data_IF_877751412412
#
_entry.id   IF_877751412412
#
_cell.length_a   1.000
_cell.length_b   1.000
_cell.length_c   1.000
_cell.angle_alpha   90.00
_cell.angle_beta   90.00
_cell.angle_gamma   90.00
#
_symmetry.space_group_name_H-M   'P 1'
#
loop_
_entity.id
_entity.type
_entity.pdbx_description
1 polymer ?
#
# COMPACT_ATOMS: atom_id res chain seq x y z
N UNK A 1 -0.71 -18.68 -18.71
CA UNK A 1 -1.56 -16.80 -18.06
C UNK A 1 -2.63 -16.61 -18.83
N UNK A 2 -3.06 -16.54 -19.97
CA UNK A 2 -4.04 -16.67 -20.35
C UNK A 2 -5.20 -17.42 -20.04
N UNK A 3 -5.17 -18.56 -19.93
CA UNK A 3 -5.92 -19.80 -19.56
C UNK A 3 -6.35 -19.19 -18.23
N UNK A 4 -5.90 -18.57 -17.31
CA UNK A 4 -6.04 -18.37 -16.02
C UNK A 4 -7.22 -17.31 -15.86
N UNK A 5 -6.80 -16.35 -16.58
CA UNK A 5 -7.68 -15.09 -16.89
C UNK A 5 -8.94 -14.98 -17.47
N UNK A 6 -8.91 -16.19 -19.05
CA UNK A 6 -10.52 -16.69 -19.57
C UNK A 6 -10.85 -17.47 -18.60
N UNK A 7 -10.34 -18.15 -17.49
CA UNK A 7 -11.25 -18.98 -16.86
C UNK A 7 -11.74 -18.01 -15.86
N UNK A 8 -11.35 -17.12 -15.41
CA UNK A 8 -11.93 -16.00 -14.39
C UNK A 8 -12.86 -14.98 -14.69
N UNK A 9 -13.05 -14.66 -15.44
CA UNK A 9 -13.92 -13.87 -16.49
C UNK A 9 -14.82 -14.81 -17.32
N UNK A 10 -16.16 -14.81 -16.81
CA UNK A 10 -17.03 -15.34 -17.54
C UNK A 10 -17.52 -14.91 -18.92
N UNK A 11 -17.82 -15.68 -19.71
CA UNK A 11 -17.78 -15.06 -21.11
C UNK A 11 -18.65 -14.16 -21.97
N UNK A 12 -19.61 -14.21 -20.85
CA UNK A 12 -20.74 -13.55 -20.98
C UNK A 12 -20.53 -12.05 -21.00
N UNK A 13 -19.15 -11.49 -20.20
CA UNK A 13 -18.98 -10.46 -19.67
C UNK A 13 -17.90 -9.29 -20.44
N UNK A 14 -17.32 -10.43 -21.52
CA UNK A 14 -16.08 -10.32 -22.21
C UNK A 14 -16.66 -9.15 -22.95
N UNK A 15 -17.46 -9.16 -23.94
CA UNK A 15 -18.26 -7.99 -24.52
C UNK A 15 -18.41 -6.96 -23.93
N UNK A 16 -18.82 -7.39 -22.44
CA UNK A 16 -19.08 -5.59 -21.78
C UNK A 16 -17.78 -4.92 -21.28
N UNK A 17 -16.68 -6.02 -21.24
CA UNK A 17 -15.53 -5.26 -20.55
C UNK A 17 -14.44 -4.46 -21.77
N UNK A 18 -14.30 -5.13 -23.06
CA UNK A 18 -14.32 -4.16 -24.29
C UNK A 18 -15.19 -3.05 -24.42
N UNK A 19 -15.97 -2.96 -24.31
CA UNK A 19 -16.85 -1.87 -24.54
C UNK A 19 -16.27 -0.36 -23.24
N UNK A 20 -16.54 -1.28 -21.92
CA UNK A 20 -15.76 -0.27 -21.19
C UNK A 20 -14.67 0.14 -21.15
N UNK A 21 -13.39 -0.75 -21.92
CA UNK A 21 -12.27 -0.32 -21.95
C UNK A 21 -12.34 0.07 -23.40
N UNK A 22 -12.51 0.43 -24.34
CA UNK A 22 -12.64 1.09 -25.30
C UNK A 22 -13.52 2.71 -25.29
N UNK A 23 -14.79 2.65 -24.34
CA UNK A 23 -14.97 3.98 -23.66
C UNK A 23 -13.99 4.81 -22.62
N UNK A 24 -13.37 3.52 -21.80
CA UNK A 24 -12.48 4.31 -20.80
C UNK A 24 -10.87 4.76 -21.78
N UNK A 25 -10.61 4.43 -22.95
CA UNK A 25 -9.62 4.91 -23.57
C UNK A 25 -10.03 6.14 -24.31
N UNK A 26 -11.06 6.41 -25.05
CA UNK A 26 -11.44 7.34 -25.42
C UNK A 26 -11.98 8.62 -24.53
N UNK A 27 -12.43 8.34 -23.18
CA UNK A 27 -12.91 9.60 -22.54
C UNK A 27 -12.21 9.47 -21.50
N UNK A 28 -11.42 8.80 -21.06
CA UNK A 28 -10.46 8.84 -19.48
C UNK A 28 -8.88 8.96 -20.24
N UNK A 29 -8.35 8.05 -20.80
CA UNK A 29 -7.44 7.72 -20.74
C UNK A 29 -6.50 8.79 -21.90
N UNK A 30 -7.07 9.16 -23.15
CA UNK A 30 -7.07 10.19 -23.71
C UNK A 30 -6.70 11.67 -23.70
N UNK A 31 -8.04 11.43 -22.78
CA UNK A 31 -8.39 13.12 -22.41
C UNK A 31 -7.25 13.20 -21.10
N UNK A 32 -7.07 12.46 -19.91
CA UNK A 32 -6.59 13.11 -19.25
C UNK A 32 -5.02 13.26 -18.91
N UNK A 33 -4.46 14.19 -18.71
CA UNK A 33 -3.33 14.57 -19.08
C UNK A 33 -2.66 13.81 -18.06
N UNK A 34 -3.28 13.59 -16.89
CA UNK A 34 -2.56 12.80 -15.45
C UNK A 34 -1.79 11.27 -15.91
N UNK A 35 -2.57 10.58 -17.05
CA UNK A 35 -1.56 9.02 -17.88
C UNK A 35 -0.72 9.32 -18.15
N UNK A 36 -0.08 11.12 -18.80
CA UNK A 36 1.43 11.50 -19.48
C UNK A 36 2.12 11.67 -18.16
N UNK A 37 1.61 12.24 -17.19
CA UNK A 37 2.35 12.78 -16.09
C UNK A 37 2.36 11.86 -14.72
N UNK A 38 1.57 10.32 -14.80
CA UNK A 38 2.19 9.35 -14.03
C UNK A 38 3.45 9.01 -14.15
N UNK A 39 4.47 9.30 -13.05
CA UNK A 39 5.24 8.91 -12.73
C UNK A 39 5.32 7.77 -10.99
N UNK A 40 6.20 6.69 -11.53
CA UNK A 40 5.64 5.86 -11.22
C UNK A 40 6.81 5.81 -9.21
N UNK A 41 7.68 6.92 -10.03
CA UNK A 41 8.50 7.19 -8.70
C UNK A 41 7.40 8.32 -7.31
N UNK A 42 6.41 9.06 -7.90
CA UNK A 42 5.67 9.93 -7.05
C UNK A 42 4.25 9.57 -6.70
N UNK A 43 3.40 8.28 -7.60
CA UNK A 43 2.21 7.89 -7.56
C UNK A 43 2.07 6.69 -7.86
N UNK A 44 1.17 5.99 -6.51
CA UNK A 44 0.73 5.34 -7.01
C UNK A 44 -0.19 4.51 -7.97
N UNK A 45 0.29 3.48 -9.00
CA UNK A 45 -0.34 2.43 -9.91
C UNK A 45 -2.24 2.44 -9.20
N UNK A 46 -1.85 1.66 -8.29
CA UNK A 46 -3.13 0.98 -8.09
C UNK A 46 -4.12 2.06 -7.35
N UNK A 47 -3.47 3.59 -6.39
CA UNK A 47 -4.26 4.64 -6.32
C UNK A 47 -4.84 5.19 -7.29
N UNK A 48 -4.15 5.19 -8.45
CA UNK A 48 -4.23 6.15 -9.75
C UNK A 48 -5.26 5.41 -10.64
N UNK A 49 -5.43 3.99 -10.54
CA UNK A 49 -6.52 3.24 -11.88
C UNK A 49 -7.94 3.15 -10.76
N UNK A 50 -7.54 3.06 -9.06
CA UNK A 50 -9.19 2.84 -8.29
C UNK A 50 -9.47 4.81 -8.76
N UNK A 51 -8.66 5.53 -8.47
CA UNK A 51 -9.41 7.19 -8.73
C UNK A 51 -9.91 7.29 -9.80
N UNK A 52 -9.45 6.61 -11.33
CA UNK A 52 -9.80 6.94 -12.19
C UNK A 52 -11.24 5.48 -12.75
N UNK A 53 -10.98 4.66 -12.37
CA UNK A 53 -11.64 3.73 -12.66
C UNK A 53 -12.94 3.37 -11.34
N UNK A 54 -12.96 3.94 -10.39
CA UNK A 54 -14.19 3.93 -9.21
C UNK A 54 -15.13 4.39 -9.37
N UNK A 55 -15.85 4.25 -10.75
CA UNK A 55 -17.42 4.72 -11.23
C UNK A 55 -18.36 3.20 -11.39
N UNK A 56 -19.35 3.45 -11.28
CA UNK A 56 -20.14 2.44 -11.22
C UNK A 56 -20.36 1.97 -13.30
N UNK A 57 -19.50 3.11 -14.07
CA UNK A 57 -19.73 2.82 -15.54
C UNK A 57 -18.27 1.52 -15.97
N UNK A 58 -16.91 1.54 -15.15
CA UNK A 58 -16.31 0.42 -15.71
C UNK A 58 -16.20 -0.22 -14.75
N UNK A 59 -16.99 -0.87 -14.07
CA UNK A 59 -16.99 -2.00 -12.94
C UNK A 59 -16.33 -2.59 -12.95
N UNK A 60 -16.89 -3.88 -14.21
CA UNK A 60 -16.21 -4.41 -14.92
C UNK A 60 -14.83 -4.59 -15.34
N UNK A 61 -14.34 -3.89 -15.84
CA UNK A 61 -13.06 -3.11 -16.14
C UNK A 61 -12.25 -3.04 -14.92
N UNK A 62 -12.49 -2.77 -14.08
CA UNK A 62 -11.95 -1.87 -12.85
C UNK A 62 -11.44 -3.48 -12.01
N UNK A 63 -12.50 -4.75 -12.02
CA UNK A 63 -12.29 -5.78 -11.41
C UNK A 63 -11.03 -6.65 -12.32
N UNK A 64 -10.47 -6.21 -13.45
CA UNK A 64 -10.07 -6.99 -14.75
C UNK A 64 -8.66 -6.24 -13.91
N UNK A 65 -8.27 -5.22 -13.82
CA UNK A 65 -7.44 -4.04 -13.67
C UNK A 65 -6.68 -4.80 -12.19
N UNK A 66 -8.00 -4.74 -11.74
CA UNK A 66 -7.84 -5.35 -9.99
C UNK A 66 -7.20 -6.95 -9.87
N UNK A 67 -7.09 -7.51 -10.88
CA UNK A 67 -6.87 -8.99 -10.70
C UNK A 67 -5.60 -8.90 -11.41
N UNK A 68 -4.96 -8.18 -12.63
CA UNK A 68 -3.85 -7.85 -12.96
C UNK A 68 -2.74 -7.37 -12.36
N UNK A 69 -3.36 -6.19 -10.96
CA UNK A 69 -2.64 -5.67 -10.32
C UNK A 69 -2.10 -6.94 -9.17
N UNK A 70 -3.21 -7.91 -9.27
CA UNK A 70 -2.83 -8.69 -8.08
C UNK A 70 -1.71 -9.78 -8.38
N UNK A 71 -2.29 -10.03 -9.71
CA UNK A 71 -1.35 -11.34 -10.45
C UNK A 71 -0.26 -11.05 -10.55
N UNK A 72 0.13 -9.76 -11.12
CA UNK A 72 1.23 -9.42 -10.99
C UNK A 72 2.18 -9.31 -9.49
N UNK A 73 1.82 -9.61 -8.53
CA UNK A 73 2.27 -9.58 -7.11
C UNK A 73 2.81 -10.76 -7.07
N UNK A 74 2.20 -11.95 -7.84
CA UNK A 74 2.77 -13.06 -7.85
C UNK A 74 2.13 -13.84 -6.59
N UNK A 75 1.92 -15.37 -6.86
CA UNK A 75 1.67 -16.02 -5.34
C UNK A 75 2.57 -16.41 -4.15
N UNK A 76 3.42 -14.71 -4.59
CA UNK A 76 4.17 -15.01 -3.48
C UNK A 76 3.65 -14.67 -1.81
N UNK A 77 2.43 -14.55 -1.48
CA UNK A 77 1.86 -14.50 -0.11
C UNK A 77 1.09 -16.07 0.03
N UNK A 78 0.93 -16.93 -0.81
CA UNK A 78 0.20 -18.14 -0.46
C UNK A 78 1.57 -19.36 -0.62
N UNK A 79 2.80 -19.16 -0.86
CA UNK A 79 3.49 -20.01 -0.78
C UNK A 79 4.47 -19.64 0.52
N UNK A 80 4.14 -18.30 0.80
CA UNK A 80 5.10 -17.72 2.12
C UNK A 80 3.57 -18.66 3.28
N UNK A 81 2.83 -19.11 3.13
CA UNK A 81 1.85 -19.85 4.81
C UNK A 81 2.63 -21.54 4.63
N UNK A 82 2.75 -21.99 3.76
CA UNK A 82 3.15 -23.46 3.53
C UNK A 82 4.63 -23.72 4.22
N UNK A 83 5.61 -23.16 4.05
CA UNK A 83 6.86 -23.23 4.63
C UNK A 83 6.85 -22.55 5.60
N UNK A 84 7.17 -23.78 7.31
CA UNK A 84 7.58 -23.13 8.34
C UNK A 84 9.37 -23.11 8.14
N UNK A 85 9.45 -21.78 7.44
CA UNK A 85 10.83 -21.48 7.00
C UNK A 85 10.56 -20.21 8.40
N UNK A 86 11.08 -20.20 9.71
CA UNK A 86 11.60 -19.71 10.55
C UNK A 86 13.06 -19.14 10.13
N UNK A 87 13.86 -19.30 9.19
CA UNK A 87 14.49 -18.59 8.91
C UNK A 87 14.90 -18.09 7.09
N UNK A 88 13.57 -17.78 6.73
CA UNK A 88 13.63 -17.13 5.76
C UNK A 88 12.59 -16.09 5.88
N UNK A 89 12.61 -15.02 7.16
CA UNK A 89 13.11 -13.89 7.32
C UNK A 89 14.21 -13.15 6.30
N UNK A 90 13.73 -13.38 4.64
CA UNK A 90 14.13 -12.10 4.07
C UNK A 90 13.63 -10.62 5.18
N UNK A 91 13.71 -10.01 5.53
CA UNK A 91 13.37 -9.25 6.76
C UNK A 91 12.87 -8.61 6.22
N UNK A 92 11.44 -8.25 7.38
CA UNK A 92 10.08 -7.44 7.14
C UNK A 92 10.75 -6.16 7.15
N UNK A 93 10.81 -6.17 5.56
CA UNK A 93 11.46 -4.80 4.47
C UNK A 93 9.98 -3.62 4.51
N UNK A 94 10.23 -2.54 5.34
CA UNK A 94 9.60 -1.54 5.13
C UNK A 94 8.70 -1.55 4.10
N UNK A 95 7.63 -0.72 3.53
CA UNK A 95 7.29 -0.73 2.29
C UNK A 95 8.05 0.02 1.73
N UNK A 96 8.69 1.09 1.97
CA UNK A 96 10.00 2.28 1.34
C UNK A 96 10.56 1.22 1.00
N UNK A 97 11.30 0.04 1.56
CA UNK A 97 12.30 -0.69 1.18
C UNK A 97 11.74 -1.05 -0.63
N UNK A 98 10.55 -1.82 -0.16
CA UNK A 98 10.17 -2.65 -1.42
C UNK A 98 10.04 -1.73 -2.89
N UNK A 99 9.45 -0.81 -2.45
CA UNK A 99 9.45 0.44 -3.32
C UNK A 99 10.46 0.79 -4.05
N UNK A 100 10.97 1.30 -3.55
CA UNK A 100 13.14 1.47 -3.90
C UNK A 100 13.36 0.49 -4.09
N UNK A 101 12.98 -0.91 -4.28
CA UNK A 101 13.70 -2.34 -4.95
C UNK A 101 12.85 -2.42 -5.81
N UNK A 102 11.57 -2.15 -6.27
CA UNK A 102 10.81 -2.10 -7.39
C UNK A 102 11.44 -1.26 -8.22
N UNK A 103 11.18 0.12 -8.22
CA UNK A 103 11.61 1.30 -9.05
C UNK A 103 13.02 0.84 -9.31
N UNK A 104 14.19 0.70 -8.62
CA UNK A 104 15.70 0.11 -9.55
C UNK A 104 15.40 -1.43 -10.15
N UNK A 105 14.36 -2.09 -10.42
CA UNK A 105 14.02 -2.75 -11.18
C UNK A 105 13.65 -2.75 -12.56
N UNK A 106 12.71 -2.03 -12.00
CA UNK A 106 11.90 -1.44 -13.43
C UNK A 106 13.07 -0.22 -14.20
N UNK A 107 14.31 0.26 -13.57
CA UNK A 107 15.13 0.80 -13.97
C UNK A 107 16.17 0.33 -14.83
N UNK A 108 16.09 -0.97 -14.23
CA UNK A 108 17.40 -1.99 -14.90
C UNK A 108 16.35 -2.77 -16.45
N UNK A 109 15.39 -3.15 -16.46
CA UNK A 109 14.46 -3.02 -17.17
C UNK A 109 14.13 -2.56 -18.31
N UNK A 110 14.24 -1.18 -18.02
CA UNK A 110 13.63 -0.28 -19.27
C UNK A 110 15.14 -0.20 -20.05
N UNK A 111 16.11 -0.36 -19.29
CA UNK A 111 17.92 -0.37 -20.38
C UNK A 111 17.96 -2.01 -20.92
N UNK A 112 17.21 -2.38 -20.77
CA UNK A 112 17.20 -3.56 -22.05
C UNK A 112 17.94 -4.76 -21.33
N UNK A 113 17.64 -4.89 -20.09
CA UNK A 113 18.08 -5.61 -18.98
C UNK A 113 19.37 -5.72 -18.78
N UNK A 114 20.47 -5.16 -19.45
CA UNK A 114 21.97 -4.99 -19.68
C UNK A 114 22.37 -4.05 -18.26
N UNK A 115 22.88 -4.21 -17.38
CA UNK A 115 24.09 -3.75 -16.40
C UNK A 115 24.62 -2.74 -17.09
N UNK A 116 25.18 -3.32 -17.51
CA UNK A 116 26.31 -2.71 -18.48
C UNK A 116 26.20 -1.51 -19.14
N UNK A 117 24.91 -1.20 -19.57
CA UNK A 117 24.50 0.27 -20.87
C UNK A 117 24.05 1.35 -19.32
N UNK A 118 24.37 1.00 -18.23
CA UNK A 118 23.72 1.75 -17.06
C UNK A 118 25.14 2.77 -16.90
N UNK A 119 25.45 4.05 -17.43
CA UNK A 119 26.48 4.94 -16.98
C UNK A 119 26.50 5.51 -15.55
N UNK A 120 27.19 5.24 -14.93
CA UNK A 120 27.20 5.50 -12.98
C UNK A 120 27.66 7.14 -13.54
N UNK A 121 26.42 8.15 -13.11
CA UNK A 121 26.61 9.40 -13.21
C UNK A 121 26.96 10.12 -12.02
N UNK A 122 27.66 11.25 -12.01
CA UNK A 122 27.93 11.90 -10.66
C UNK A 122 26.74 12.31 -9.46
N UNK A 123 26.03 11.92 -10.11
CA UNK A 123 24.60 12.30 -9.10
C UNK A 123 24.49 10.91 -8.16
N UNK A 124 24.40 9.86 -8.79
CA UNK A 124 24.30 8.53 -8.15
C UNK A 124 25.49 8.38 -6.93
N UNK A 125 26.81 8.94 -7.44
CA UNK A 125 27.75 9.28 -6.43
C UNK A 125 27.74 9.85 -5.67
N UNK A 126 27.13 11.17 -6.05
CA UNK A 126 26.85 11.81 -4.44
C UNK A 126 25.54 11.13 -3.50
N UNK A 127 24.78 10.72 -4.01
CA UNK A 127 23.88 9.65 -3.31
C UNK A 127 23.99 8.66 -2.72
N UNK A 128 25.10 8.08 -3.09
CA UNK A 128 25.79 6.91 -2.63
C UNK A 128 26.61 7.36 -1.25
N UNK A 129 27.26 8.31 -1.24
CA UNK A 129 28.45 9.25 -0.47
C UNK A 129 27.58 9.67 0.87
N UNK A 130 26.06 9.61 0.28
CA UNK A 130 25.48 10.81 1.23
C UNK A 130 24.06 9.69 1.84
N UNK A 131 24.31 8.53 2.03
CA UNK A 131 23.38 7.51 1.72
C UNK A 131 23.08 7.17 3.68
N UNK A 132 24.53 7.03 3.82
CA UNK A 132 25.14 6.34 4.98
C UNK A 132 24.07 7.68 6.13
N UNK A 133 24.53 8.82 6.04
CA UNK A 133 23.98 10.11 6.96
C UNK A 133 23.00 10.29 6.58
N UNK A 134 21.89 10.15 5.44
CA UNK A 134 20.73 9.88 5.32
C UNK A 134 20.03 8.52 6.57
N UNK A 135 20.29 7.95 5.86
CA UNK A 135 19.75 6.31 7.13
C UNK A 135 20.07 6.74 8.49
N UNK A 136 21.08 7.57 9.14
CA UNK A 136 21.47 7.31 10.20
C UNK A 136 20.36 8.96 11.20
N UNK A 137 20.33 9.80 10.24
CA UNK A 137 18.86 10.64 10.06
C UNK A 137 17.74 9.88 10.13
N UNK A 138 17.33 9.47 9.62
CA UNK A 138 16.35 8.35 10.01
C UNK A 138 16.09 7.82 10.96
N UNK A 139 16.84 6.68 11.53
CA UNK A 139 17.02 6.33 13.03
C UNK A 139 16.72 7.07 13.98
N UNK A 140 17.42 8.25 13.89
CA UNK A 140 17.08 9.77 14.91
C UNK A 140 15.93 9.97 15.21
N UNK A 141 15.00 10.06 14.14
CA UNK A 141 13.95 10.63 13.66
C UNK A 141 12.82 9.41 14.23
N UNK A 142 12.69 8.01 13.94
CA UNK A 142 12.56 6.73 14.27
C UNK A 142 12.77 6.79 15.96
N UNK A 143 13.80 7.03 16.40
CA UNK A 143 13.66 7.35 18.00
C UNK A 143 12.23 8.31 18.71
N UNK A 144 12.70 9.46 18.24
CA UNK A 144 12.25 10.61 18.40
C UNK A 144 10.42 10.30 18.08
N UNK A 145 9.97 9.86 17.23
CA UNK A 145 8.73 9.33 16.76
C UNK A 145 8.28 8.39 18.05
N UNK A 146 8.95 7.62 17.99
CA UNK A 146 8.63 6.40 19.15
C UNK A 146 8.40 6.86 20.59
N UNK A 147 9.34 7.96 20.88
CA UNK A 147 9.32 8.42 22.00
C UNK A 147 8.46 9.43 22.34
N UNK A 148 7.72 10.02 21.58
CA UNK A 148 6.89 11.21 21.47
C UNK A 148 5.57 9.99 21.42
N UNK A 149 5.44 8.59 20.61
CA UNK A 149 4.37 7.92 20.94
C UNK A 149 3.65 7.46 22.15
N UNK A 150 5.21 6.77 22.72
CA UNK A 150 4.83 6.32 23.87
C UNK A 150 4.14 7.21 25.00
N UNK A 151 5.54 8.59 25.22
CA UNK A 151 4.35 9.33 25.48
C UNK A 151 2.90 9.73 25.42
N UNK A 152 2.65 9.45 24.48
CA UNK A 152 0.91 9.92 24.32
C UNK A 152 0.50 8.71 24.68
N UNK A 153 0.58 7.45 24.67
CA UNK A 153 0.05 6.59 24.94
C UNK A 153 -0.13 5.98 26.26
N UNK A 154 0.68 6.62 27.10
CA UNK A 154 0.59 6.86 28.70
C UNK A 154 -0.24 7.93 28.92
N UNK A 155 -0.38 9.06 28.56
CA UNK A 155 -1.29 9.67 28.66
C UNK A 155 -2.44 9.72 28.25
N UNK A 156 -2.81 9.25 27.30
CA UNK A 156 -4.46 8.17 27.06
C UNK A 156 -5.04 7.28 27.42
N UNK A 157 -3.85 6.72 27.96
CA UNK A 157 -3.97 4.93 29.20
C UNK A 157 -4.55 5.38 29.75
N UNK A 158 -3.85 6.92 31.00
CA UNK A 158 -4.26 7.46 32.48
C UNK A 158 -5.83 7.85 32.28
N UNK A 159 -5.61 8.65 31.18
CA UNK A 159 -7.06 9.71 31.16
C UNK A 159 -8.44 8.30 30.79
N UNK A 160 -8.02 7.21 30.11
CA UNK A 160 -8.78 6.11 29.72
C UNK A 160 -9.07 5.40 31.31
N UNK A 161 -8.37 5.34 32.11
CA UNK A 161 -8.09 4.64 33.33
C UNK A 161 -8.94 5.67 34.42
N UNK A 162 -9.01 6.87 34.33
CA UNK A 162 -10.06 7.83 35.17
C UNK A 162 -11.28 7.78 34.86
N UNK A 163 -11.73 7.46 33.28
CA UNK A 163 -12.94 7.44 32.81
C UNK A 163 -13.83 6.10 33.47
N UNK A 164 -12.96 5.20 33.01
CA UNK A 164 -13.13 4.29 33.75
C UNK A 164 -13.49 4.11 35.48
N UNK A 165 -12.94 4.82 36.27
CA UNK A 165 -13.16 4.96 37.41
C UNK A 165 -13.95 6.11 37.65
N UNK A 166 -14.61 6.91 37.19
CA UNK A 166 -15.41 7.84 36.88
C UNK A 166 -17.05 7.03 36.54
N UNK A 167 -16.50 6.18 35.49
CA UNK A 167 -18.01 5.51 35.43
C UNK A 167 -18.29 4.36 36.67
N UNK A 168 -17.58 3.77 36.81
CA UNK A 168 -18.04 3.30 38.21
C UNK A 168 -18.13 3.10 39.79
N UNK A 169 -18.04 4.46 40.13
CA UNK A 169 -18.26 5.71 40.53
C UNK A 169 -20.20 5.85 40.59
N UNK A 170 -20.53 6.24 39.35
CA UNK A 170 -21.80 6.75 38.81
C UNK A 170 -22.61 5.64 38.85
N UNK A 171 -22.07 4.09 38.44
CA UNK A 171 -22.68 3.15 38.33
C UNK A 171 -23.24 2.83 39.90
N UNK A 172 -22.24 2.51 40.84
CA UNK A 172 -22.57 2.09 42.36
C UNK A 172 -23.64 3.04 42.78
N UNK A 173 -23.51 4.44 42.67
CA UNK A 173 -24.40 5.41 42.78
C UNK A 173 -25.74 4.96 41.96
N UNK A 174 -25.81 5.12 41.06
CA UNK A 174 -27.27 4.25 39.94
C UNK A 174 -27.86 3.30 40.89
N UNK A 175 -27.07 1.70 41.35
CA UNK A 175 -27.69 0.68 41.97
C UNK A 175 -27.62 1.31 43.56
N UNK A 176 -27.06 2.32 44.26
CA UNK A 176 -28.06 2.65 45.40
C UNK A 176 -28.79 3.37 45.09
N UNK A 177 -29.45 4.36 44.13
CA UNK A 177 -30.80 5.07 44.27
C UNK A 177 -31.95 4.00 44.07
N UNK A 178 -31.20 3.04 43.00
CA UNK A 178 -32.36 1.63 42.69
C UNK A 178 -32.87 1.08 43.92
N UNK A 179 -31.94 0.87 45.40
CA UNK A 179 -32.29 0.26 46.22
C UNK A 179 -32.80 1.33 47.62
N UNK A 180 -32.97 2.70 47.45
CA UNK A 180 -33.73 3.48 48.25
C UNK A 180 -34.76 3.65 48.06
N UNK A 181 -35.37 3.74 46.78
CA UNK A 181 -36.75 4.00 45.80
C UNK A 181 -37.50 2.48 45.48
N UNK A 182 -36.90 1.38 46.37
CA UNK A 182 -38.11 0.30 46.88
C UNK A 182 -37.78 0.12 47.79
#
# INVERSE_FOLDING_TARGET
>A
MNHILNSMIEAKHVDEILIEFDDYLDNVALKHSDFSELSPENSRVDEFFYETMNTSKYRNLCKVVEMLLLLRLGPATVEKGFSINKKVEVENMKELSCVSNRLKCDYINSTGDSIHNIKITNIMRTFVSNARQKYMKYLEDQKLLSSQNKKRKVLTSDEIQELKNEKRCLEKRYQGFDKVCR
#
